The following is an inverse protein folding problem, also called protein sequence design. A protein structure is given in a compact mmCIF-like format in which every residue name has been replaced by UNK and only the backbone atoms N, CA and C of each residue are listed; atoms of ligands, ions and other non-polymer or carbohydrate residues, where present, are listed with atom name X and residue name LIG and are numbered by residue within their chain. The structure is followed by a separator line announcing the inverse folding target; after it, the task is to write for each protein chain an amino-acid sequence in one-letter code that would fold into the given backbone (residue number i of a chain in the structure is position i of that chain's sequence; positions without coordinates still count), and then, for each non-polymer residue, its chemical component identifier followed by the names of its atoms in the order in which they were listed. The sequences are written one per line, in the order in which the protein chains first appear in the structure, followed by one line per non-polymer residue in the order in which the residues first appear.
data_IF_225254539056
#
_entry.id   IF_225254539056
#
_cell.length_a   1.000
_cell.length_b   1.000
_cell.length_c   1.000
_cell.angle_alpha   90.00
_cell.angle_beta   90.00
_cell.angle_gamma   90.00
#
_symmetry.space_group_name_H-M   'P 1'
#
loop_
_entity.id
_entity.type
_entity.pdbx_description
1 polymer ?
#
# COMPACT_ATOMS: atom_id res chain seq x y z
N UNK A 1 -21.61 18.95 25.16
CA UNK A 1 -21.63 17.42 24.34
C UNK A 1 -20.30 17.22 23.94
N UNK A 2 -19.78 15.67 24.63
CA UNK A 2 -18.53 15.37 24.28
C UNK A 2 -18.71 14.84 23.32
N UNK A 3 -17.80 15.01 21.91
CA UNK A 3 -17.81 14.82 21.02
C UNK A 3 -16.56 13.22 21.41
N UNK A 4 -16.76 12.51 21.52
CA UNK A 4 -15.81 10.94 21.37
C UNK A 4 -14.79 10.82 20.40
N UNK A 5 -13.27 11.42 20.57
CA UNK A 5 -12.62 10.98 19.80
C UNK A 5 -11.97 9.28 20.13
N UNK A 6 -12.61 8.70 19.35
CA UNK A 6 -12.02 7.32 19.48
C UNK A 6 -10.42 6.65 18.98
N UNK A 7 -9.74 7.41 19.50
CA UNK A 7 -8.16 7.12 19.59
C UNK A 7 -7.86 5.19 19.59
N UNK A 8 -7.61 4.53 18.89
CA UNK A 8 -7.44 3.03 18.54
C UNK A 8 -5.91 3.13 19.18
N UNK A 9 -5.46 2.23 19.83
CA UNK A 9 -4.27 1.61 20.21
C UNK A 9 -3.82 0.24 19.65
N UNK A 10 -2.66 0.66 19.09
CA UNK A 10 -1.92 -0.55 18.66
C UNK A 10 -2.30 -1.96 19.41
N UNK A 11 -3.34 -2.79 19.09
CA UNK A 11 -3.98 -4.21 19.95
C UNK A 11 -2.71 -5.04 19.54
N UNK A 12 -1.39 -5.21 21.04
CA UNK A 12 -0.39 -5.68 20.49
C UNK A 12 -0.59 -7.61 21.09
N UNK A 13 -2.25 -7.69 20.91
CA UNK A 13 -2.87 -8.95 21.51
C UNK A 13 -2.66 -10.18 20.72
N UNK A 14 -1.65 -10.98 20.62
CA UNK A 14 -2.09 -12.42 19.57
C UNK A 14 -3.48 -13.25 18.87
N UNK A 15 -4.38 -13.22 18.32
CA UNK A 15 -5.47 -13.79 17.92
C UNK A 15 -5.35 -15.48 18.57
N UNK A 16 -6.27 -15.51 19.38
CA UNK A 16 -6.37 -16.68 20.28
C UNK A 16 -6.30 -17.99 19.60
N UNK A 17 -6.18 -18.88 19.85
CA UNK A 17 -5.84 -20.11 19.01
C UNK A 17 -6.98 -20.64 18.48
N UNK A 18 -8.18 -20.63 19.18
CA UNK A 18 -9.58 -21.16 18.99
C UNK A 18 -10.41 -20.43 17.96
N UNK A 19 -9.73 -19.34 18.04
CA UNK A 19 -10.48 -18.22 17.82
C UNK A 19 -10.42 -18.27 15.71
N UNK A 20 -8.70 -18.64 15.76
CA UNK A 20 -8.34 -18.48 14.38
C UNK A 20 -8.32 -19.55 13.64
N UNK A 21 -8.45 -20.60 14.44
CA UNK A 21 -8.99 -21.99 14.10
C UNK A 21 -10.58 -21.70 13.26
N UNK A 22 -10.83 -20.86 13.88
CA UNK A 22 -12.81 -20.99 13.27
C UNK A 22 -12.88 -20.13 12.16
N UNK A 23 -11.35 -18.97 12.07
CA UNK A 23 -11.57 -18.06 11.33
C UNK A 23 -11.31 -18.70 9.63
N UNK A 24 -10.02 -19.70 10.35
CA UNK A 24 -9.44 -20.13 8.96
C UNK A 24 -10.42 -21.36 8.21
N UNK A 25 -11.37 -22.09 9.22
CA UNK A 25 -12.44 -22.82 8.22
C UNK A 25 -13.73 -21.45 7.74
N UNK A 26 -13.97 -20.67 8.38
CA UNK A 26 -14.64 -19.85 7.46
C UNK A 26 -14.92 -19.24 6.84
N UNK A 27 -13.27 -18.67 6.51
CA UNK A 27 -12.79 -17.79 5.48
C UNK A 27 -12.58 -18.87 4.14
N UNK A 28 -12.38 -20.27 4.40
CA UNK A 28 -11.98 -21.20 3.87
C UNK A 28 -13.10 -21.33 2.92
N UNK A 29 -14.98 -21.71 4.03
CA UNK A 29 -15.96 -21.71 3.49
C UNK A 29 -16.75 -20.25 2.76
N UNK A 30 -16.07 -19.21 2.45
CA UNK A 30 -16.52 -18.06 1.97
C UNK A 30 -15.75 -17.89 0.85
N UNK A 31 -14.33 -18.10 0.43
CA UNK A 31 -13.56 -18.04 -0.49
C UNK A 31 -14.14 -19.69 -1.51
N UNK A 32 -14.05 -20.62 -1.19
CA UNK A 32 -15.10 -21.94 -1.88
C UNK A 32 -15.98 -21.37 -2.72
N UNK A 33 -16.75 -20.35 -1.94
CA UNK A 33 -18.41 -20.56 -2.12
C UNK A 33 -18.12 -18.64 -3.08
N UNK A 34 -17.24 -18.39 -3.20
CA UNK A 34 -16.99 -17.31 -4.68
C UNK A 34 -16.28 -17.95 -5.70
N UNK A 35 -15.43 -19.50 -5.29
CA UNK A 35 -14.66 -19.95 -6.40
C UNK A 35 -16.14 -20.42 -7.53
N UNK A 36 -16.87 -21.05 -6.51
CA UNK A 36 -18.03 -21.90 -6.87
C UNK A 36 -19.07 -20.89 -8.10
N UNK A 37 -19.32 -19.82 -7.48
CA UNK A 37 -19.87 -19.03 -8.61
C UNK A 37 -19.78 -17.79 -9.51
N UNK A 38 -18.51 -17.49 -9.03
CA UNK A 38 -17.88 -16.45 -9.43
C UNK A 38 -16.48 -16.72 -10.79
N UNK A 39 -15.87 -17.44 -9.80
CA UNK A 39 -14.50 -17.66 -10.37
C UNK A 39 -13.31 -17.08 -9.47
N UNK A 40 -12.00 -17.02 -9.69
CA UNK A 40 -10.62 -17.26 -8.70
C UNK A 40 -10.67 -15.56 -9.28
N UNK A 41 -11.23 -15.43 -10.17
CA UNK A 41 -10.72 -13.50 -10.57
C UNK A 41 -11.35 -12.37 -9.68
N UNK A 42 -12.76 -13.10 -9.34
CA UNK A 42 -13.65 -12.25 -8.35
C UNK A 42 -13.43 -12.51 -7.00
N UNK A 43 -12.53 -13.50 -6.49
CA UNK A 43 -11.87 -13.35 -5.06
C UNK A 43 -10.37 -12.41 -5.16
N UNK A 44 -9.93 -12.44 -5.64
CA UNK A 44 -8.80 -11.47 -6.39
C UNK A 44 -9.44 -9.72 -5.85
N UNK A 45 -10.55 -9.43 -7.05
CA UNK A 45 -11.29 -8.58 -6.86
C UNK A 45 -11.92 -7.96 -5.64
N UNK A 46 -12.47 -9.06 -4.73
CA UNK A 46 -12.96 -8.61 -3.58
C UNK A 46 -11.68 -8.29 -2.56
N UNK A 47 -10.51 -9.01 -2.87
CA UNK A 47 -9.87 -8.75 -2.05
C UNK A 47 -8.39 -7.35 -2.10
N UNK A 48 -8.96 -6.87 -3.34
CA UNK A 48 -8.28 -5.76 -3.38
C UNK A 48 -9.24 -4.84 -3.29
N UNK A 49 -10.99 -5.07 -3.23
CA UNK A 49 -11.59 -4.04 -2.34
C UNK A 49 -11.87 -3.80 -0.77
N UNK A 50 -10.92 -2.61 -0.28
CA UNK A 50 -10.95 -2.15 1.29
C UNK A 50 -11.79 -2.01 1.87
N UNK A 51 -13.54 -2.05 1.56
CA UNK A 51 -14.56 -2.18 2.30
C UNK A 51 -15.03 -3.70 2.24
N UNK A 52 -15.09 -4.42 1.41
CA UNK A 52 -15.21 -5.88 1.28
C UNK A 52 -14.52 -6.45 2.09
N UNK A 53 -13.02 -6.24 1.58
CA UNK A 53 -11.83 -7.03 3.32
C UNK A 53 -12.39 -6.71 4.13
N UNK A 54 -12.57 -5.55 4.54
CA UNK A 54 -12.98 -5.15 6.15
C UNK A 54 -14.15 -6.18 6.37
N UNK A 55 -15.50 -6.11 5.66
CA UNK A 55 -16.00 -7.35 6.05
C UNK A 55 -15.85 -8.18 6.33
N UNK A 56 -15.27 -8.55 5.60
CA UNK A 56 -14.40 -10.41 5.55
C UNK A 56 -14.10 -10.21 6.43
N UNK A 57 -13.13 -9.64 7.27
CA UNK A 57 -12.23 -9.95 8.44
C UNK A 57 -13.52 -9.76 9.75
N UNK A 58 -14.56 -8.76 9.33
CA UNK A 58 -15.74 -8.84 10.75
C UNK A 58 -16.42 -10.00 10.66
N UNK A 59 -16.63 -10.72 9.80
CA UNK A 59 -18.06 -12.04 9.74
C UNK A 59 -16.99 -13.22 10.13
N UNK A 60 -15.58 -12.95 9.46
CA UNK A 60 -14.58 -14.14 10.28
C UNK A 60 -13.99 -14.24 11.29
N UNK A 61 -14.56 -12.56 12.21
CA UNK A 61 -14.12 -12.88 13.71
C UNK A 61 -13.17 -11.56 14.44
N UNK A 62 -13.16 -10.96 13.00
CA UNK A 62 -12.04 -9.33 14.12
C UNK A 62 -13.13 -8.43 14.62
N UNK A 63 -13.03 -7.58 15.20
CA UNK A 63 -13.24 -6.02 15.04
C UNK A 63 -12.71 -5.30 14.43
N UNK A 64 -14.36 -4.62 13.54
CA UNK A 64 -13.85 -3.77 12.58
C UNK A 64 -12.83 -2.39 13.10
N UNK A 65 -12.46 -2.13 14.14
CA UNK A 65 -11.29 -1.37 14.55
C UNK A 65 -9.76 -1.93 14.76
N UNK A 66 -10.09 -3.29 15.26
CA UNK A 66 -8.31 -3.70 15.00
C UNK A 66 -7.50 -3.49 14.15
N UNK A 67 -6.71 -2.91 14.51
CA UNK A 67 -5.19 -3.09 13.80
C UNK A 67 -4.26 -4.13 13.40
N UNK A 68 -4.94 -5.18 13.70
CA UNK A 68 -4.63 -6.64 13.62
C UNK A 68 -5.24 -7.28 12.71
N UNK A 69 -6.58 -6.58 12.24
CA UNK A 69 -7.68 -7.56 11.27
C UNK A 69 -7.16 -7.98 10.06
N UNK A 70 -6.32 -6.87 9.45
CA UNK A 70 -6.16 -7.18 8.16
C UNK A 70 -4.61 -8.54 7.92
N UNK A 71 -3.46 -8.23 9.40
CA UNK A 71 -2.34 -9.25 9.52
C UNK A 71 -3.52 -10.78 9.60
N UNK A 72 -4.00 -10.65 10.75
CA UNK A 72 -4.97 -11.97 11.01
C UNK A 72 -5.84 -12.74 9.71
N UNK A 73 -6.45 -11.96 9.24
CA UNK A 73 -7.60 -12.19 7.67
C UNK A 73 -6.80 -12.72 7.00
N UNK A 74 -5.89 -11.84 6.52
CA UNK A 74 -4.86 -12.59 5.66
C UNK A 74 -4.16 -14.48 5.95
N UNK A 75 -3.48 -13.73 7.33
CA UNK A 75 -3.02 -15.39 7.79
C UNK A 75 -4.04 -16.48 7.88
N UNK A 76 -5.41 -16.58 8.68
CA UNK A 76 -6.64 -16.83 8.42
C UNK A 76 -7.06 -17.59 6.59
N UNK A 77 -7.38 -16.81 6.15
CA UNK A 77 -7.08 -16.65 4.31
C UNK A 77 -5.82 -18.03 4.22
N UNK A 78 -4.16 -17.76 3.78
CA UNK A 78 -3.86 -18.56 3.90
C UNK A 78 -3.71 -20.14 4.38
N UNK A 79 -3.71 -19.93 5.76
CA UNK A 79 -3.66 -20.85 6.54
C UNK A 79 -5.01 -21.55 5.99
N UNK A 80 -6.29 -21.49 6.11
CA UNK A 80 -7.64 -22.02 5.26
C UNK A 80 -7.64 -22.50 4.16
N UNK A 81 -6.76 -22.06 3.11
CA UNK A 81 -6.70 -22.51 2.14
C UNK A 81 -5.55 -23.81 1.65
N UNK A 82 -4.88 -23.57 2.50
CA UNK A 82 -3.62 -25.05 2.41
C UNK A 82 -4.29 -26.15 2.11
N UNK A 83 -3.60 -26.79 1.39
CA UNK A 83 -3.50 -28.33 0.59
C UNK A 83 -4.71 -28.05 0.09
N UNK A 84 -5.43 -26.96 -0.64
CA UNK A 84 -6.13 -26.46 -1.97
C UNK A 84 -6.03 -25.72 -2.75
N UNK A 85 -4.67 -24.89 -2.76
CA UNK A 85 -4.04 -24.27 -3.86
C UNK A 85 -4.11 -24.85 -4.90
N UNK A 86 -3.73 -25.25 -4.94
CA UNK A 86 -3.74 -26.54 -6.51
C UNK A 86 -4.66 -26.66 -7.72
N UNK A 87 -5.53 -26.88 -6.37
CA UNK A 87 -6.81 -27.17 -7.34
C UNK A 87 -8.49 -25.77 -7.37
N UNK A 88 -7.89 -24.76 -6.67
CA UNK A 88 -8.41 -23.84 -6.72
C UNK A 88 -7.80 -22.82 -7.47
N UNK A 89 -6.77 -23.42 -7.83
CA UNK A 89 -5.40 -22.26 -8.36
C UNK A 89 -5.35 -21.06 -8.17
N UNK A 90 -5.67 -20.64 -6.82
CA UNK A 90 -5.31 -19.15 -5.64
C UNK A 90 -4.03 -19.97 -4.71
N UNK A 91 -3.54 -18.56 -4.85
CA UNK A 91 -1.77 -18.82 -3.99
C UNK A 91 -1.87 -17.35 -3.15
N UNK A 92 -1.47 -17.70 -1.53
CA UNK A 92 -1.54 -16.67 -1.06
C UNK A 92 -0.07 -16.39 -0.89
N UNK A 93 1.25 -15.54 -0.67
CA UNK A 93 2.51 -15.41 -0.59
C UNK A 93 2.13 -14.43 0.51
N UNK A 94 3.58 -14.18 1.06
CA UNK A 94 4.21 -13.53 2.84
C UNK A 94 3.20 -13.12 3.75
N UNK A 95 3.12 -12.10 4.52
CA UNK A 95 2.96 -12.04 5.68
C UNK A 95 2.91 -10.98 6.66
N UNK A 96 3.12 -10.93 7.96
CA UNK A 96 3.18 -10.16 8.55
C UNK A 96 4.96 -10.13 9.29
N UNK A 97 5.71 -8.95 8.82
CA UNK A 97 7.23 -8.85 9.73
C UNK A 97 8.04 -9.85 8.47
N UNK A 98 9.19 -10.49 9.22
CA UNK A 98 9.54 -11.17 8.42
C UNK A 98 9.31 -12.03 7.61
N UNK A 99 8.35 -12.41 7.21
CA UNK A 99 7.69 -13.23 6.65
C UNK A 99 7.12 -12.48 4.83
N UNK A 100 6.92 -10.85 5.79
CA UNK A 100 6.66 -10.25 4.25
C UNK A 100 8.00 -10.33 2.96
N UNK A 101 9.07 -10.20 3.87
CA UNK A 101 10.60 -10.32 3.23
C UNK A 101 10.89 -11.90 2.23
N UNK A 102 9.74 -12.34 2.37
CA UNK A 102 10.26 -13.83 1.96
C UNK A 102 8.89 -14.54 1.04
N UNK A 103 8.18 -13.16 0.39
CA UNK A 103 7.09 -12.76 -0.43
C UNK A 103 7.64 -13.08 -1.84
N UNK A 104 8.71 -13.00 -2.34
CA UNK A 104 9.68 -13.11 -4.17
C UNK A 104 9.70 -14.82 -3.86
N UNK A 105 10.65 -15.22 -2.63
CA UNK A 105 10.27 -16.57 -2.61
C UNK A 105 9.85 -17.57 -2.86
N UNK A 106 8.67 -16.88 -1.97
CA UNK A 106 7.43 -17.86 -1.98
C UNK A 106 6.93 -18.24 -3.58
N UNK A 107 6.54 -16.75 -4.42
CA UNK A 107 6.54 -16.74 -5.80
C UNK A 107 6.92 -17.57 -6.56
N UNK A 108 8.01 -17.61 -6.68
CA UNK A 108 9.07 -18.11 -6.68
C UNK A 108 8.74 -19.87 -7.24
N UNK A 109 8.95 -20.27 -5.71
CA UNK A 109 8.66 -22.09 -5.33
C UNK A 109 7.29 -22.02 -5.90
N UNK A 110 6.56 -21.22 -5.55
CA UNK A 110 4.98 -21.65 -6.62
C UNK A 110 4.94 -22.01 -7.89
N UNK A 111 5.89 -21.00 -8.65
CA UNK A 111 5.69 -20.48 -9.84
C UNK A 111 6.47 -22.00 -10.90
N UNK A 112 7.64 -22.23 -9.76
CA UNK A 112 8.51 -23.61 -10.39
C UNK A 112 7.77 -24.63 -10.30
N UNK A 113 6.88 -24.71 -9.06
CA UNK A 113 5.66 -26.25 -8.81
C UNK A 113 4.64 -26.24 -9.76
N UNK A 114 4.36 -24.98 -10.28
CA UNK A 114 3.56 -24.87 -11.06
C UNK A 114 3.83 -24.94 -13.03
N UNK A 115 5.33 -25.73 -13.12
CA UNK A 115 5.96 -25.15 -14.45
C UNK A 115 5.50 -24.30 -14.86
N UNK A 116 5.77 -22.49 -14.28
CA UNK A 116 5.61 -21.55 -15.25
C UNK A 116 7.37 -20.91 -15.82
N UNK A 117 7.11 -20.27 -17.19
CA UNK A 117 8.00 -20.18 -17.08
C UNK A 117 8.19 -18.47 -16.64
N UNK A 118 9.88 -18.23 -16.98
CA UNK A 118 10.94 -17.87 -16.02
C UNK A 118 10.41 -16.27 -15.50
N UNK A 119 10.12 -16.00 -17.23
CA UNK A 119 9.67 -14.84 -17.50
C UNK A 119 8.17 -14.39 -16.29
N UNK A 120 7.21 -14.92 -16.70
CA UNK A 120 5.86 -14.97 -16.04
C UNK A 120 6.21 -14.88 -14.28
N UNK A 121 7.25 -15.99 -13.58
CA UNK A 121 7.51 -15.65 -12.16
C UNK A 121 8.16 -13.76 -11.44
N UNK A 122 8.94 -13.93 -12.85
CA UNK A 122 10.06 -12.75 -12.64
C UNK A 122 8.85 -11.25 -13.19
N UNK A 123 7.88 -11.28 -13.26
CA UNK A 123 6.67 -10.59 -13.34
C UNK A 123 5.89 -10.45 -12.01
N UNK A 124 5.50 -11.17 -11.86
CA UNK A 124 5.03 -11.63 -9.93
C UNK A 124 5.88 -11.05 -8.92
N UNK A 125 7.35 -11.74 -9.18
CA UNK A 125 7.97 -11.14 -8.15
C UNK A 125 8.17 -9.70 -8.43
N UNK A 126 8.61 -8.89 -9.74
CA UNK A 126 8.65 -7.62 -9.91
C UNK A 126 7.76 -6.56 -9.18
N UNK A 127 5.98 -7.35 -9.25
CA UNK A 127 4.78 -6.78 -9.04
C UNK A 127 5.00 -6.48 -7.20
N UNK A 128 5.01 -7.72 -6.86
CA UNK A 128 5.40 -8.10 -5.24
C UNK A 128 6.29 -6.83 -4.45
N UNK A 129 7.16 -6.68 -5.50
CA UNK A 129 8.19 -5.85 -4.99
C UNK A 129 7.87 -4.36 -5.41
N UNK A 130 7.86 -3.91 -6.76
CA UNK A 130 7.41 -2.31 -7.22
C UNK A 130 6.30 -2.04 -6.22
N UNK A 131 5.14 -2.44 -6.09
CA UNK A 131 4.03 -2.62 -4.93
C UNK A 131 4.87 -2.13 -3.37
N UNK A 132 5.37 -2.78 -3.19
CA UNK A 132 5.74 -2.32 -1.90
C UNK A 132 6.53 -1.18 -1.63
N UNK A 133 7.57 -0.84 -2.88
CA UNK A 133 8.15 0.06 -2.71
C UNK A 133 7.58 1.16 -3.49
N UNK A 134 6.20 1.19 -4.49
CA UNK A 134 5.38 2.58 -4.77
C UNK A 134 4.87 2.84 -3.06
N UNK A 135 4.33 1.94 -1.81
CA UNK A 135 3.47 1.97 -1.12
C UNK A 135 4.20 2.91 0.22
N UNK A 136 5.98 2.52 -0.05
CA UNK A 136 6.90 3.57 1.44
C UNK A 136 7.51 4.20 0.59
N UNK A 137 7.88 4.56 -0.09
CA UNK A 137 8.48 5.69 -1.56
C UNK A 137 7.65 6.80 -1.83
N UNK A 138 6.58 6.57 -2.25
CA UNK A 138 5.98 7.45 -2.80
C UNK A 138 4.62 8.02 -2.08
N UNK A 139 4.51 7.55 -1.50
CA UNK A 139 3.56 7.79 -0.45
C UNK A 139 4.26 7.84 1.01
N UNK A 140 4.70 9.51 1.61
CA UNK A 140 5.30 9.62 2.54
C UNK A 140 4.58 10.32 3.30
N UNK A 141 4.04 9.37 4.06
CA UNK A 141 3.32 9.36 5.26
C UNK A 141 3.58 9.14 6.57
N UNK A 142 4.94 8.96 6.71
CA UNK A 142 5.20 8.41 7.92
C UNK A 142 5.19 6.61 8.11
N UNK A 143 3.57 6.09 7.01
CA UNK A 143 3.43 4.40 7.82
C UNK A 143 4.48 3.56 7.18
N UNK A 144 4.85 2.80 7.95
CA UNK A 144 6.19 2.19 7.98
C UNK A 144 5.57 0.64 6.94
N UNK A 145 5.64 0.38 6.06
CA UNK A 145 5.11 -0.94 5.92
C UNK A 145 6.28 -2.60 6.77
N UNK A 146 5.04 -2.94 7.52
CA UNK A 146 5.02 -4.28 8.58
C UNK A 146 4.66 -5.51 7.94
N UNK A 147 3.43 -5.52 6.72
CA UNK A 147 2.94 -6.61 6.50
C UNK A 147 2.29 -6.11 4.92
N UNK A 148 2.85 -7.80 3.78
CA UNK A 148 2.78 -7.49 2.77
C UNK A 148 2.37 -9.19 2.09
N UNK A 149 1.25 -9.09 1.50
CA UNK A 149 0.76 -10.44 0.75
C UNK A 149 0.54 -10.00 -0.76
N UNK A 150 0.89 -10.75 -1.57
CA UNK A 150 0.62 -10.82 -3.07
C UNK A 150 -0.48 -12.16 -3.25
N UNK A 151 -1.69 -12.39 -3.57
CA UNK A 151 -2.24 -13.36 -4.20
C UNK A 151 -2.77 -13.03 -5.38
N UNK A 152 -2.28 -14.25 -6.05
CA UNK A 152 -2.10 -14.90 -7.42
C UNK A 152 -3.11 -15.98 -8.10
N UNK A 153 -3.70 -15.52 -8.99
CA UNK A 153 -4.48 -16.72 -9.45
C UNK A 153 -3.60 -17.64 -10.64
N UNK A 154 -3.64 -19.04 -11.13
CA UNK A 154 -3.59 -19.40 -12.02
C UNK A 154 -3.27 -19.07 -13.11
N UNK A 155 -4.31 -18.20 -13.50
CA UNK A 155 -4.24 -17.18 -14.97
C UNK A 155 -2.75 -16.51 -14.79
N UNK A 156 -2.52 -16.08 -13.39
CA UNK A 156 -1.20 -15.00 -13.64
C UNK A 156 -2.17 -13.70 -13.34
N UNK A 157 -3.48 -13.50 -12.85
CA UNK A 157 -3.61 -11.99 -12.40
C UNK A 157 -3.54 -12.48 -10.61
N UNK A 158 -3.30 -10.74 -10.35
CA UNK A 158 -2.68 -10.49 -8.86
C UNK A 158 -3.49 -10.07 -8.51
N UNK A 159 -3.53 -9.73 -6.50
CA UNK A 159 -4.17 -8.75 -5.79
C UNK A 159 -2.62 -8.33 -4.77
N UNK A 160 -2.64 -7.08 -4.38
CA UNK A 160 -1.97 -6.98 -3.24
C UNK A 160 -2.52 -6.71 -2.12
N UNK A 161 -1.95 -7.00 -1.05
CA UNK A 161 -2.97 -6.22 0.12
C UNK A 161 -1.97 -5.95 1.66
N UNK A 162 -1.50 -4.25 1.62
CA UNK A 162 -0.14 -4.50 2.62
C UNK A 162 -0.86 -3.54 3.56
N UNK A 163 -0.19 -3.43 4.70
CA UNK A 163 -0.34 -2.39 5.44
C UNK A 163 0.94 -1.80 6.30
N UNK A 164 1.01 -0.62 6.37
CA UNK A 164 2.08 0.24 7.09
C UNK A 164 1.20 0.51 8.10
N UNK A 165 2.46 0.73 9.33
CA UNK A 165 1.93 1.25 10.20
C UNK A 165 2.46 2.97 10.92
N UNK A 166 2.02 3.33 11.93
CA UNK A 166 2.91 4.90 12.48
C UNK A 166 2.52 4.20 14.37
N UNK A 167 4.10 4.62 14.60
CA UNK A 167 4.23 3.79 16.50
C UNK A 167 3.43 5.19 17.04
N UNK A 168 3.96 6.63 16.22
CA UNK A 168 3.82 7.83 17.23
C UNK A 168 2.18 8.05 17.33
N UNK A 169 1.47 7.53 16.75
CA UNK A 169 0.09 7.58 16.69
C UNK A 169 -0.55 6.19 16.78
N UNK A 170 -0.20 5.67 16.85
CA UNK A 170 -0.46 3.65 16.86
C UNK A 170 -1.81 3.72 15.52
N UNK A 171 -1.47 4.33 14.71
CA UNK A 171 -2.20 4.26 13.67
C UNK A 171 -1.77 3.26 12.56
N UNK A 172 -2.64 2.60 11.85
CA UNK A 172 -2.42 1.91 10.48
C UNK A 172 -2.88 3.08 8.87
N UNK A 173 -2.46 2.25 8.09
CA UNK A 173 -2.95 2.22 6.65
C UNK A 173 -2.80 1.34 5.69
N UNK A 174 -4.05 0.90 5.23
CA UNK A 174 -3.50 -0.24 4.25
C UNK A 174 -4.10 0.16 2.65
N UNK A 175 -3.27 -0.67 2.09
CA UNK A 175 -3.38 -0.44 0.36
C UNK A 175 -3.27 -1.78 0.16
N UNK A 176 -4.50 -1.11 -0.93
CA UNK A 176 -4.99 -2.81 -1.79
C UNK A 176 -4.52 -2.49 -3.22
N UNK A 177 -4.36 -3.23 -3.99
CA UNK A 177 -3.83 -3.32 -5.97
C UNK A 177 -4.74 -4.29 -5.95
N UNK A 178 -4.78 -4.48 -7.41
CA UNK A 178 -5.58 -5.57 -8.39
C UNK A 178 -4.79 -5.13 -9.79
N UNK A 179 -4.01 -5.99 -10.43
CA UNK A 179 -3.16 -6.11 -11.20
C UNK A 179 -4.04 -5.59 -12.40
N UNK A 180 -5.64 -6.17 -12.69
CA UNK A 180 -6.61 -5.71 -13.90
C UNK A 180 -6.69 -3.55 -14.12
N UNK A 181 -6.48 -3.44 -12.84
CA UNK A 181 -5.96 -1.47 -12.62
C UNK A 181 -4.96 -1.13 -12.83
N UNK A 182 -4.20 -1.73 -12.74
CA UNK A 182 -2.59 -1.50 -12.53
C UNK A 182 -2.29 -1.00 -14.34
N UNK A 183 -2.51 0.13 -14.56
CA UNK A 183 -1.83 0.27 -15.71
C UNK A 183 -0.39 0.86 -15.97
N UNK A 184 -0.38 1.85 -14.78
CA UNK A 184 1.32 2.40 -14.26
C UNK A 184 1.11 2.20 -13.07
N UNK A 185 2.37 1.47 -12.51
CA UNK A 185 2.88 1.56 -11.05
C UNK A 185 3.26 2.46 -10.49
N UNK A 186 3.95 3.85 -10.70
CA UNK A 186 3.88 5.22 -10.31
C UNK A 186 3.08 5.92 -9.83
N UNK A 187 2.27 5.35 -11.09
CA UNK A 187 0.76 7.01 -11.38
C UNK A 187 -0.83 5.88 -10.98
N UNK A 188 -1.57 6.11 -9.27
CA UNK A 188 -2.53 6.01 -9.14
C UNK A 188 -2.97 4.32 -9.09
N UNK A 189 -1.85 3.84 -8.84
CA UNK A 189 -2.30 2.17 -8.89
C UNK A 189 -3.13 1.70 -7.94
N UNK A 190 -3.83 2.22 -7.29
CA UNK A 190 -3.81 1.38 -5.86
C UNK A 190 -5.70 1.56 -6.55
N UNK A 191 -6.27 0.19 -5.86
CA UNK A 191 -7.46 -0.11 -6.14
C UNK A 191 -8.12 0.55 -4.74
N UNK A 192 -7.68 0.77 -3.75
CA UNK A 192 -8.02 1.37 -2.62
C UNK A 192 -6.59 1.56 -1.30
N UNK A 193 -7.00 2.84 -0.56
CA UNK A 193 -6.29 3.04 0.82
C UNK A 193 -6.85 3.16 1.48
N UNK A 194 -7.30 2.64 2.62
CA UNK A 194 -8.20 3.09 3.62
C UNK A 194 -7.27 3.38 4.81
N UNK A 195 -7.57 4.54 5.82
CA UNK A 195 -6.46 4.82 6.84
C UNK A 195 -7.77 5.41 8.03
N UNK A 196 -6.80 5.11 9.45
CA UNK A 196 -7.64 5.71 10.28
C UNK A 196 -7.64 7.52 10.49
N UNK A 197 -6.43 8.18 9.67
CA UNK A 197 -5.89 9.45 10.06
C UNK A 197 -5.91 10.13 8.13
N UNK A 198 -6.47 10.96 8.14
CA UNK A 198 -5.87 12.03 7.07
C UNK A 198 -4.95 12.66 7.16
N UNK A 199 -3.56 12.56 6.49
CA UNK A 199 -2.44 13.70 6.80
C UNK A 199 -2.13 14.35 5.62
N UNK A 200 -0.91 15.23 5.72
CA UNK A 200 -0.47 16.13 4.54
C UNK A 200 0.59 15.04 3.58
N UNK A 201 1.10 14.08 3.56
CA UNK A 201 1.83 12.91 2.90
C UNK A 201 2.90 14.09 1.82
N UNK A 202 3.97 13.73 1.33
CA UNK A 202 4.46 13.44 -0.52
C UNK A 202 3.64 12.51 -0.63
N UNK A 203 2.96 13.26 -2.11
CA UNK A 203 2.23 11.71 -2.58
C UNK A 203 3.02 11.81 -4.43
N UNK A 204 3.77 10.81 -4.34
CA UNK A 204 4.20 10.89 -5.81
C UNK A 204 3.85 9.87 -6.67
N UNK A 205 2.54 9.58 -6.21
CA UNK A 205 1.68 8.54 -7.00
C UNK A 205 0.59 9.04 -7.43
N UNK A 206 0.32 10.65 -7.48
CA UNK A 206 -0.71 11.55 -7.86
C UNK A 206 -0.47 11.61 -9.17
N UNK A 207 -1.14 12.49 -10.13
CA UNK A 207 -1.27 12.54 -11.51
C UNK A 207 -0.69 13.60 -11.49
N UNK A 208 -0.82 15.13 -10.64
CA UNK A 208 -0.20 15.90 -10.28
C UNK A 208 1.31 16.23 -9.79
N UNK A 209 2.28 14.92 -9.78
CA UNK A 209 3.61 14.92 -9.18
C UNK A 209 4.11 14.32 -10.70
N UNK A 210 3.72 14.12 -11.68
CA UNK A 210 4.09 13.69 -13.18
C UNK A 210 5.37 14.36 -13.55
N UNK A 211 5.26 15.61 -13.56
CA UNK A 211 6.54 16.48 -14.06
C UNK A 211 7.15 16.76 -12.91
N UNK A 212 7.29 16.41 -11.65
CA UNK A 212 7.94 15.96 -10.46
C UNK A 212 9.03 14.31 -10.93
N UNK A 213 8.44 13.79 -11.42
CA UNK A 213 8.82 12.30 -11.46
C UNK A 213 9.87 12.38 -12.49
N UNK A 214 9.37 12.94 -13.23
CA UNK A 214 10.10 13.06 -14.80
C UNK A 214 11.52 13.58 -14.84
N UNK A 215 11.29 14.98 -13.78
CA UNK A 215 12.58 16.22 -13.86
C UNK A 215 13.58 15.17 -12.50
N UNK A 216 12.80 14.44 -11.74
CA UNK A 216 13.63 13.12 -10.58
C UNK A 216 14.28 12.23 -11.27
N UNK A 217 13.68 12.14 -12.63
CA UNK A 217 14.41 10.55 -13.46
C UNK A 217 15.47 11.68 -13.98
N UNK A 218 15.71 12.71 -14.93
CA UNK A 218 16.29 13.23 -15.58
C UNK A 218 17.48 13.81 -14.78
N UNK A 219 17.42 14.07 -13.27
CA UNK A 219 18.49 14.74 -12.53
C UNK A 219 19.66 13.30 -12.41
N UNK A 220 18.79 12.25 -12.55
CA UNK A 220 19.73 11.07 -12.13
C UNK A 220 20.33 10.85 -13.79
N UNK A 221 19.63 10.59 -14.38
CA UNK A 221 20.22 10.45 -16.02
C UNK A 221 21.68 11.40 -16.58
N UNK A 222 21.20 12.94 -16.29
CA UNK A 222 21.80 13.61 -16.78
C UNK A 222 22.94 14.55 -16.24
N UNK A 223 22.71 14.46 -14.77
CA UNK A 223 22.99 15.38 -14.07
C UNK A 223 23.40 15.43 -12.56
N UNK A 224 23.91 13.94 -12.38
CA UNK A 224 24.15 13.50 -11.01
C UNK A 224 25.03 14.57 -9.91
N UNK A 225 25.76 15.27 -10.34
CA UNK A 225 26.95 16.30 -10.04
C UNK A 225 26.03 17.08 -9.72
N UNK A 226 24.74 17.86 -10.26
CA UNK A 226 24.68 18.90 -10.67
C UNK A 226 23.31 19.01 -9.16
N UNK A 227 22.83 17.81 -9.27
CA UNK A 227 21.43 17.34 -8.28
C UNK A 227 22.86 17.40 -6.81
N UNK A 228 23.66 16.73 -6.67
CA UNK A 228 24.49 16.58 -5.50
C UNK A 228 24.91 17.78 -4.59
N UNK A 229 25.11 18.69 -5.84
CA UNK A 229 25.65 20.28 -5.62
C UNK A 229 24.35 21.08 -4.82
N UNK A 230 23.07 20.72 -5.74
CA UNK A 230 21.62 21.45 -5.38
C UNK A 230 21.08 21.00 -3.98
N UNK A 231 20.91 19.75 -3.83
CA UNK A 231 20.61 19.11 -2.31
C UNK A 231 21.78 19.71 -1.27
N UNK A 232 23.26 19.43 -1.74
CA UNK A 232 24.09 20.16 -0.73
C UNK A 232 23.54 21.93 -0.34
N UNK A 233 23.62 22.29 -0.91
CA UNK A 233 23.08 23.87 -0.97
C UNK A 233 21.63 24.15 -0.35
N UNK A 234 20.55 23.49 -0.61
CA UNK A 234 19.08 23.37 -0.10
C UNK A 234 19.17 22.74 1.36
N UNK A 235 19.95 21.91 1.29
CA UNK A 235 20.59 21.28 2.95
C UNK A 235 21.45 21.99 3.82
N UNK A 236 22.20 23.03 3.65
CA UNK A 236 23.11 24.10 3.85
C UNK A 236 22.10 25.39 4.38
N UNK A 237 21.45 25.93 3.57
CA UNK A 237 20.86 26.91 3.44
C UNK A 237 19.46 26.98 3.90
N UNK A 238 18.68 25.86 4.44
CA UNK A 238 17.58 25.75 4.93
C UNK A 238 17.19 26.82 6.21
N UNK A 239 18.03 27.29 6.70
CA UNK A 239 17.58 28.00 8.11
C UNK A 239 18.47 29.72 7.68
N UNK A 240 18.96 30.07 6.28
CA UNK A 240 19.32 30.93 5.80
C UNK A 240 18.87 31.87 4.51
N UNK A 241 18.06 30.86 4.08
CA UNK A 241 17.23 31.26 2.52
C UNK A 241 15.68 31.72 3.06
N UNK A 242 15.28 32.06 4.18
CA UNK A 242 14.22 33.01 4.59
C UNK A 242 14.46 34.46 5.28
N UNK A 243 15.90 34.65 5.14
CA UNK A 243 16.55 35.51 6.04
C UNK A 243 17.44 36.35 5.40
N UNK A 244 17.88 36.03 3.76
CA UNK A 244 18.36 36.27 2.23
C UNK A 244 17.67 37.80 1.78
N UNK A 245 16.79 38.53 2.04
CA UNK A 245 16.67 39.98 1.52
C UNK A 245 17.44 41.00 1.99
N UNK A 246 18.58 40.85 2.83
CA UNK A 246 19.56 41.40 3.25
C UNK A 246 20.71 42.19 2.83
N UNK A 247 21.02 41.78 1.31
CA UNK A 247 21.96 42.34 0.47
C UNK A 247 21.58 42.77 -0.82
N UNK A 248 21.62 43.97 -1.70
CA UNK A 248 20.46 44.49 -2.66
C UNK A 248 22.19 43.87 -3.84
N UNK A 249 21.33 42.93 -4.74
CA UNK A 249 22.33 42.57 -6.04
C UNK A 249 22.96 41.48 -6.11
N UNK A 250 22.65 40.70 -5.32
CA UNK A 250 23.40 39.26 -4.53
C UNK A 250 22.25 38.21 -4.28
N UNK A 251 21.99 37.41 -5.83
CA UNK A 251 21.38 36.22 -5.60
C UNK A 251 21.62 35.28 -5.59
N UNK A 252 22.34 34.03 -4.72
CA UNK A 252 23.52 33.30 -5.17
C UNK A 252 22.16 32.08 -5.68
N UNK A 253 20.64 32.30 -4.64
CA UNK A 253 19.72 31.29 -5.49
C UNK A 253 18.44 32.59 -5.21
N UNK A 254 17.51 32.54 -6.35
CA UNK A 254 16.23 33.06 -6.30
C UNK A 254 14.99 31.98 -5.98
N UNK A 255 15.10 32.06 -4.49
CA UNK A 255 13.76 31.02 -4.14
C UNK A 255 12.52 32.16 -4.49
N UNK A 256 11.78 32.29 -5.65
CA UNK A 256 10.34 33.13 -5.30
C UNK A 256 9.41 32.54 -4.41
N UNK A 257 9.32 33.76 -3.77
CA UNK A 257 8.76 33.75 -2.40
C UNK A 257 7.21 33.84 -2.47
N UNK A 258 6.70 33.32 -3.51
CA UNK A 258 5.59 32.83 -4.03
C UNK A 258 5.34 31.18 -3.77
N UNK A 259 4.59 31.58 -2.72
CA UNK A 259 3.96 30.07 -1.87
C UNK A 259 5.17 28.83 -1.63
N UNK A 260 6.20 29.12 -0.71
CA UNK A 260 7.02 27.80 -0.01
C UNK A 260 5.48 26.92 0.58
N UNK A 261 4.77 25.82 0.42
CA UNK A 261 4.39 25.18 0.56
C UNK A 261 5.55 24.28 1.48
N UNK A 262 5.13 24.19 3.02
CA UNK A 262 5.88 23.90 3.98
C UNK A 262 6.01 22.29 3.51
N UNK A 263 7.63 21.60 3.54
CA UNK A 263 7.96 20.83 2.89
C UNK A 263 8.48 20.12 4.54
N UNK A 264 7.92 19.00 4.68
CA UNK A 264 8.22 18.29 5.78
C UNK A 264 9.89 18.19 5.88
N UNK A 265 10.40 18.11 4.93
CA UNK A 265 11.92 17.62 4.46
C UNK A 265 12.80 18.94 4.42
N UNK A 266 12.52 20.10 4.94
CA UNK A 266 13.42 21.10 5.13
C UNK A 266 14.32 21.34 6.59
N UNK A 267 13.73 20.21 7.24
CA UNK A 267 14.56 20.21 8.31
C UNK A 267 15.02 18.59 8.34
N UNK A 268 14.87 18.03 7.69
CA UNK A 268 15.62 16.75 7.46
C UNK A 268 17.37 16.21 7.39
N UNK A 269 17.57 15.64 8.32
CA UNK A 269 19.25 15.59 7.93
C UNK A 269 19.44 14.33 6.89
N UNK A 270 19.49 14.92 5.84
CA UNK A 270 20.36 14.09 4.59
C UNK A 270 21.65 13.47 4.54
N UNK A 271 21.82 11.92 4.86
CA UNK A 271 23.07 11.60 4.68
C UNK A 271 23.98 11.71 3.35
N UNK A 272 24.25 12.47 2.99
CA UNK A 272 24.90 13.43 1.23
C UNK A 272 25.69 12.35 0.96
N UNK A 273 26.71 10.97 1.35
CA UNK A 273 27.67 10.77 0.97
C UNK A 273 26.67 8.91 1.18
N UNK A 274 25.91 8.67 1.36
CA UNK A 274 25.06 7.30 0.96
C UNK A 274 24.33 7.92 -0.32
N UNK A 275 24.14 9.41 -0.21
CA UNK A 275 22.91 9.93 -1.18
C UNK A 275 23.98 9.65 -2.92
N UNK A 276 25.09 10.05 -2.74
CA UNK A 276 26.03 10.36 -3.60
C UNK A 276 26.17 9.13 -4.19
N UNK A 277 26.74 8.35 -3.08
CA UNK A 277 27.09 6.39 -3.60
C UNK A 277 25.54 5.94 -4.70
N UNK A 278 24.27 6.40 -4.43
CA UNK A 278 23.15 6.01 -4.77
C UNK A 278 22.76 6.77 -5.54
N UNK A 279 22.77 7.85 -5.91
CA UNK A 279 23.06 8.36 -7.19
C UNK A 279 23.48 8.27 -8.01
N UNK A 280 24.78 8.09 -8.05
CA UNK A 280 25.77 7.64 -9.21
C UNK A 280 25.22 6.32 -9.39
N UNK A 281 25.44 5.13 -8.41
CA UNK A 281 24.80 3.91 -8.92
C UNK A 281 23.77 3.88 -10.01
N UNK A 282 22.65 4.70 -9.49
CA UNK A 282 21.41 4.69 -10.56
C UNK A 282 21.78 5.32 -11.61
N UNK A 283 22.76 6.42 -11.56
CA UNK A 283 22.84 7.33 -13.24
C UNK A 283 23.83 5.66 -13.69
N UNK A 284 24.39 5.29 -13.59
CA UNK A 284 25.34 3.94 -14.11
C UNK A 284 24.05 2.61 -14.79
N UNK A 285 23.27 2.76 -14.14
CA UNK A 285 22.08 1.80 -14.78
C UNK A 285 21.64 2.45 -15.76
N UNK A 286 21.57 3.92 -15.83
CA UNK A 286 20.54 4.34 -16.93
C UNK A 286 19.00 4.44 -16.49
N UNK A 287 18.36 4.53 -16.03
CA UNK A 287 16.69 4.45 -15.56
C UNK A 287 16.06 4.91 -16.65
N UNK A 288 15.09 4.01 -17.52
CA UNK A 288 14.68 4.55 -18.85
C UNK A 288 13.57 5.80 -18.17
N UNK A 289 12.80 5.79 -17.27
CA UNK A 289 11.90 5.74 -16.25
C UNK A 289 11.71 5.95 -14.91
N UNK A 290 10.80 6.50 -14.27
CA UNK A 290 10.68 7.29 -12.31
C UNK A 290 10.62 5.56 -12.47
N UNK A 291 9.85 4.76 -12.71
CA UNK A 291 9.42 2.98 -12.40
C UNK A 291 10.85 2.17 -12.39
N UNK A 292 11.63 2.54 -13.65
CA UNK A 292 13.16 1.92 -13.25
C UNK A 292 13.88 2.27 -12.78
N UNK A 293 14.00 3.78 -12.20
CA UNK A 293 14.63 4.53 -10.97
C UNK A 293 14.44 3.89 -9.65
N UNK A 294 13.14 3.85 -9.12
CA UNK A 294 12.53 3.43 -8.17
C UNK A 294 12.56 1.83 -8.09
N UNK A 295 12.92 0.98 -9.00
CA UNK A 295 13.00 -0.05 -9.18
C UNK A 295 14.69 -0.52 -8.86
N UNK A 296 15.51 0.76 -8.83
CA UNK A 296 17.16 0.09 -7.95
C UNK A 296 17.09 -0.25 -6.91
N UNK A 297 18.15 -0.79 -6.80
CA UNK A 297 18.22 -1.52 -5.22
C UNK A 297 19.21 -0.18 -4.55
N UNK A 298 18.69 0.27 -3.14
CA UNK A 298 19.16 1.71 -2.62
C UNK A 298 18.51 2.70 -2.98
N UNK A 299 17.73 2.96 -3.92
CA UNK A 299 16.43 4.09 -3.81
C UNK A 299 15.33 3.77 -3.21
N UNK A 300 15.58 4.40 -1.76
CA UNK A 300 14.78 4.44 -1.08
C UNK A 300 13.87 5.69 -0.57
N UNK A 301 12.87 6.25 0.18
CA UNK A 301 12.24 6.83 0.38
C UNK A 301 12.98 8.19 0.61
N UNK A 302 13.95 8.16 1.62
CA UNK A 302 14.94 9.51 1.62
C UNK A 302 15.63 9.71 0.24
N UNK A 303 16.01 8.87 -0.34
CA UNK A 303 16.61 9.52 -2.04
C UNK A 303 15.66 10.48 -3.16
N UNK A 304 14.03 9.52 -2.81
CA UNK A 304 12.79 9.86 -3.66
C UNK A 304 12.52 11.30 -3.19
N UNK A 305 12.63 11.45 -1.43
CA UNK A 305 12.18 12.92 -1.29
C UNK A 305 13.35 13.87 -1.47
N UNK A 306 14.57 13.64 -1.43
CA UNK A 306 15.70 14.32 -2.22
C UNK A 306 15.27 15.01 -4.07
N UNK A 307 15.11 13.94 -3.94
CA UNK A 307 14.93 13.93 -5.48
C UNK A 307 13.89 15.17 -5.99
N UNK A 308 12.66 14.64 -5.49
CA UNK A 308 11.55 15.38 -5.42
C UNK A 308 11.84 17.19 -4.87
N UNK A 309 12.66 16.90 -3.90
CA UNK A 309 12.94 18.15 -2.96
C UNK A 309 13.59 19.52 -4.15
N UNK A 310 14.71 18.57 -4.61
CA UNK A 310 15.08 19.53 -5.75
C UNK A 310 14.54 19.71 -7.22
N UNK A 311 13.70 19.13 -7.67
CA UNK A 311 12.82 19.11 -8.60
C UNK A 311 11.97 20.04 -8.47
N UNK A 312 11.28 20.22 -6.88
CA UNK A 312 10.52 21.10 -6.72
C UNK A 312 10.82 22.59 -6.72
N UNK A 313 12.15 22.45 -6.06
CA UNK A 313 12.85 24.14 -5.07
C UNK A 313 13.79 24.55 -6.59
N UNK A 314 14.42 23.87 -7.30
CA UNK A 314 15.27 24.48 -8.48
C UNK A 314 14.43 24.57 -9.72
N UNK A 315 13.52 23.36 -10.22
CA UNK A 315 12.91 23.41 -11.72
C UNK A 315 11.21 23.22 -11.19
N UNK A 316 10.68 23.69 -10.08
CA UNK A 316 9.59 24.19 -9.87
C UNK A 316 8.46 22.83 -10.25
N UNK A 317 8.69 21.83 -10.51
CA UNK A 317 8.31 20.63 -10.23
C UNK A 317 6.97 20.69 -9.75
N UNK A 318 6.34 20.73 -9.03
CA UNK A 318 5.34 20.64 -7.47
C UNK A 318 5.24 19.12 -7.32
N UNK A 319 5.21 18.48 -6.41
CA UNK A 319 4.23 17.24 -5.88
C UNK A 319 3.20 17.56 -5.35
N UNK A 320 2.48 16.62 -5.40
CA UNK A 320 1.27 16.12 -4.60
C UNK A 320 1.02 16.11 -3.06
N UNK A 321 0.71 16.79 -2.33
CA UNK A 321 0.27 16.92 -0.63
C UNK A 321 -0.73 16.41 -0.58
N UNK A 322 -1.93 16.11 -1.30
CA UNK A 322 -2.97 15.16 -1.33
C UNK A 322 -3.02 13.41 -0.97
N UNK A 323 -3.36 13.59 0.61
CA UNK A 323 -3.80 12.34 1.20
C UNK A 323 -4.23 11.17 0.16
N UNK A 324 -3.92 10.38 -0.38
CA UNK A 324 -4.88 9.51 -1.43
C UNK A 324 -5.42 8.31 -0.75
N UNK A 325 -5.49 8.58 0.64
CA UNK A 325 -7.16 7.87 1.76
C UNK A 325 -8.08 7.87 1.03
N UNK A 326 -8.58 7.11 0.58
CA UNK A 326 -10.00 6.92 -0.08
C UNK A 326 -11.36 6.34 1.26
N UNK A 327 -11.02 5.48 1.79
CA UNK A 327 -11.75 4.78 2.44
C UNK A 327 -11.20 5.49 4.37
N UNK A 328 -11.89 5.39 5.06
CA UNK A 328 -11.36 5.50 6.59
C UNK A 328 -11.91 3.79 6.96
N UNK A 329 -11.47 3.80 8.16
CA UNK A 329 -11.70 2.79 9.02
C UNK A 329 -13.52 2.30 9.18
N UNK A 330 -14.42 3.69 9.79
CA UNK A 330 -15.39 3.80 9.49
C UNK A 330 -16.55 3.29 8.31
N UNK A 331 -16.86 2.68 8.46
CA UNK A 331 -17.98 2.78 6.56
C UNK A 331 -17.79 3.48 5.55
N UNK A 332 -17.27 3.11 4.71
CA UNK A 332 -17.51 3.51 3.24
C UNK A 332 -18.96 4.41 3.61
N UNK A 333 -19.08 5.65 3.03
CA UNK A 333 -20.46 6.88 3.37
C UNK A 333 -21.37 6.67 2.28
N UNK A 334 -22.58 6.52 3.03
CA UNK A 334 -23.72 6.87 2.65
C UNK A 334 -23.84 7.78 1.47
N UNK A 335 -22.60 8.75 1.67
CA UNK A 335 -22.44 9.99 0.53
C UNK A 335 -21.70 9.61 -0.73
N UNK A 336 -21.88 8.28 -1.27
CA UNK A 336 -21.05 8.22 -2.45
C UNK A 336 -19.51 8.04 -2.97
N UNK A 337 -18.93 8.65 -1.93
CA UNK A 337 -17.52 8.46 -2.53
C UNK A 337 -16.37 7.27 -1.78
N UNK A 338 -15.70 6.52 -2.35
CA UNK A 338 -15.47 7.18 -3.92
C UNK A 338 -16.68 6.43 -4.94
N UNK A 339 -17.74 5.29 -4.66
CA UNK A 339 -18.66 5.24 -5.14
C UNK A 339 -20.18 5.38 -4.71
N UNK A 340 -21.12 5.06 -4.86
CA UNK A 340 -22.47 4.95 -4.37
C UNK A 340 -22.16 3.42 -4.27
N UNK A 341 -23.02 2.84 -2.72
CA UNK A 341 -23.00 1.45 -2.55
C UNK A 341 -23.85 0.88 -3.58
N UNK A 342 -23.86 -0.23 -4.76
CA UNK A 342 -24.32 -1.02 -5.21
C UNK A 342 -25.35 -1.87 -4.66
N UNK A 343 -26.56 -1.49 -4.21
CA UNK A 343 -27.53 -2.72 -3.16
C UNK A 343 -27.29 -3.89 -4.23
N UNK A 344 -27.31 -3.93 -5.06
CA UNK A 344 -27.56 -4.93 -5.71
C UNK A 344 -26.05 -5.98 -5.87
N UNK A 345 -25.04 -5.58 -5.71
CA UNK A 345 -23.60 -6.29 -5.50
C UNK A 345 -23.29 -6.27 -3.62
N UNK A 346 -23.89 -5.55 -2.90
CA UNK A 346 -23.86 -5.60 -1.98
C UNK A 346 -25.18 -6.69 -1.28
N UNK A 347 -26.01 -7.21 -1.89
CA UNK A 347 -26.97 -8.09 -1.34
C UNK A 347 -26.25 -9.43 -1.86
N UNK A 348 -25.76 -9.50 -2.91
CA UNK A 348 -25.26 -10.14 -3.89
C UNK A 348 -23.95 -10.82 -2.93
N UNK A 349 -23.47 -9.67 -1.98
CA UNK A 349 -22.01 -10.18 -1.23
C UNK A 349 -22.93 -10.79 -0.11
N UNK A 350 -23.45 -10.57 0.87
CA UNK A 350 -24.34 -11.02 1.26
C UNK A 350 -24.46 -12.48 1.82
N UNK A 351 -25.50 -12.42 0.47
CA UNK A 351 -25.73 -14.06 0.33
C UNK A 351 -24.60 -14.75 0.11
N UNK A 352 -23.45 -14.24 -0.72
CA UNK A 352 -22.60 -15.30 -0.80
C UNK A 352 -21.68 -15.67 0.87
N UNK A 353 -21.48 -14.39 1.63
CA UNK A 353 -21.31 -14.43 2.80
C UNK A 353 -21.82 -15.36 3.60
N UNK A 354 -23.38 -15.28 3.67
CA UNK A 354 -24.46 -16.54 3.94
C UNK A 354 -24.23 -17.70 3.12
N UNK A 355 -23.92 -18.13 2.16
CA UNK A 355 -23.51 -19.59 1.80
C UNK A 355 -22.08 -19.79 2.09
N UNK A 356 -21.29 -19.10 2.36
CA UNK A 356 -19.97 -19.56 3.13
C UNK A 356 -19.71 -19.78 4.13
N UNK A 357 -20.66 -18.97 5.11
CA UNK A 357 -21.29 -19.72 6.45
C UNK A 357 -22.20 -20.95 6.59
N UNK A 358 -23.14 -21.11 5.71
CA UNK A 358 -23.72 -22.34 5.58
C UNK A 358 -23.02 -23.32 5.19
N UNK A 359 -21.74 -23.23 4.23
CA UNK A 359 -21.21 -24.53 3.57
C UNK A 359 -19.90 -24.92 4.74
N UNK A 360 -19.42 -23.19 5.60
CA UNK A 360 -18.92 -23.52 6.11
C UNK A 360 -18.77 -24.70 7.45
N UNK A 361 -17.90 -25.85 6.88
CA UNK A 361 -17.67 -26.90 8.58
C UNK A 361 -17.26 -26.24 9.88
N UNK A 362 -17.91 -25.20 10.32
CA UNK A 362 -18.43 -25.29 11.85
C UNK A 362 -19.65 -25.26 12.04
N UNK A 363 -19.59 -25.12 13.94
CA UNK A 363 -20.39 -25.18 14.56
C UNK A 363 -21.94 -24.79 14.54
N UNK A 364 -23.21 -25.13 14.45
CA UNK A 364 -24.33 -24.66 14.82
C UNK A 364 -24.23 -23.03 15.77
N UNK A 365 -23.41 -23.04 16.37
CA UNK A 365 -23.57 -21.46 16.98
C UNK A 365 -22.56 -20.82 16.55
N UNK A 366 -21.46 -21.23 16.08
CA UNK A 366 -20.46 -20.35 15.34
C UNK A 366 -21.31 -19.54 13.97
N UNK A 367 -22.08 -20.40 13.20
CA UNK A 367 -23.24 -20.39 12.11
C UNK A 367 -23.85 -18.83 12.63
N UNK A 368 -24.36 -19.08 13.39
CA UNK A 368 -25.61 -17.92 14.33
C UNK A 368 -24.66 -16.93 14.23
N UNK A 369 -23.56 -17.04 15.24
CA UNK A 369 -22.59 -15.32 15.84
C UNK A 369 -21.89 -15.25 13.92
N UNK A 370 -21.78 -15.54 13.49
CA UNK A 370 -21.55 -15.50 11.73
C UNK A 370 -22.50 -14.49 11.48
N UNK A 371 -24.07 -14.98 11.05
CA UNK A 371 -24.59 -14.28 10.46
C UNK A 371 -24.99 -13.30 11.40
N UNK A 372 -25.11 -12.86 13.18
CA UNK A 372 -25.41 -11.77 13.57
C UNK A 372 -24.29 -10.97 13.18
N UNK A 373 -22.97 -11.18 12.96
CA UNK A 373 -22.31 -9.92 12.50
C UNK A 373 -22.26 -9.56 11.29
N UNK A 374 -22.67 -10.81 10.19
CA UNK A 374 -23.11 -10.26 8.76
C UNK A 374 -24.60 -9.30 9.04
N UNK A 375 -25.43 -9.19 9.79
CA UNK A 375 -26.54 -8.67 9.44
C UNK A 375 -26.52 -7.22 10.67
N UNK A 376 -25.41 -6.85 11.10
CA UNK A 376 -25.09 -5.77 12.04
C UNK A 376 -24.41 -5.11 10.77
N UNK A 377 -23.55 -5.48 9.37
CA UNK A 377 -22.89 -4.33 8.60
C UNK A 377 -23.66 -4.11 7.60
N UNK A 378 -25.21 -4.46 7.36
CA UNK A 378 -26.21 -3.88 6.76
C UNK A 378 -27.19 -2.82 7.51
#
# INVERSE_FOLDING_TARGET
MRTGVATIPLDYGKCPYWLFERMKRLARGIVLAIVEEFGIEEVLRRLSDPVWFQSLACVIGFDWNSSGATTTTMGALKEGLRGLQSDLGLFICGGKGKTSRKTPEQIQNWGEFLGWPMEKIDKLVYASKISAKVDSNLIQDGYQLYHHNLIFSKSGQWAVVQQGMREENSTARRYHWLSSNVRDFVEEPHSGIISDIKVKPLNLTAKESRENKEISTELVKEEPKTFLKDIKLISQKSDTLIRQQRIPGFVEMELKNVEFHWHPVLKEKFDLKRLEKTIFAAHFENPENFEKLLSLKGVGPKTIRALSLVSEIIYGARPSYEDPSRYSFAHGGKDSTPFPVSCSVYDKTLEIMEKGIKKSKISKREKIEAQRRLKSLA
#
